data_IF_397862361159
#
_entry.id   IF_397862361159
#
_cell.length_a   1.000
_cell.length_b   1.000
_cell.length_c   1.000
_cell.angle_alpha   90.00
_cell.angle_beta   90.00
_cell.angle_gamma   90.00
#
_symmetry.space_group_name_H-M   'P 1'
#
loop_
_entity.id
_entity.type
_entity.pdbx_description
1 polymer ?
#
# COMPACT_ATOMS: atom_id res chain seq x y z
N UNK A 1 -9.37 -40.77 35.68
CA UNK A 1 -10.63 -41.48 35.14
C UNK A 1 -11.77 -40.35 35.37
N UNK A 2 -12.29 -39.49 34.03
CA UNK A 2 -13.46 -38.61 34.03
C UNK A 2 -12.92 -37.13 34.19
N UNK A 3 -13.26 -36.64 34.00
CA UNK A 3 -13.73 -36.02 32.44
C UNK A 3 -13.13 -34.52 32.39
N UNK A 4 -12.62 -33.98 31.44
CA UNK A 4 -12.31 -32.56 30.76
C UNK A 4 -13.82 -32.15 30.68
N UNK A 5 -13.53 -30.41 31.11
CA UNK A 5 -14.05 -29.44 30.37
C UNK A 5 -13.46 -28.49 30.24
N UNK A 6 -12.71 -27.64 29.64
CA UNK A 6 -12.71 -26.31 29.09
C UNK A 6 -13.46 -25.53 28.78
N UNK A 7 -13.27 -24.57 29.72
CA UNK A 7 -13.77 -23.26 29.42
C UNK A 7 -13.12 -22.55 28.90
N UNK A 8 -13.57 -22.57 27.15
CA UNK A 8 -12.98 -21.56 26.43
C UNK A 8 -13.77 -20.15 26.40
N UNK A 9 -13.12 -18.84 26.82
CA UNK A 9 -13.97 -17.53 26.90
C UNK A 9 -13.31 -17.07 25.23
N UNK A 10 -14.83 -17.75 24.27
CA UNK A 10 -14.96 -17.24 22.79
C UNK A 10 -15.39 -15.87 22.82
N UNK A 11 -14.42 -14.76 23.11
CA UNK A 11 -14.82 -13.15 22.54
C UNK A 11 -15.07 -13.20 21.34
N UNK A 12 -16.56 -13.66 20.78
CA UNK A 12 -16.67 -13.69 19.21
C UNK A 12 -17.28 -12.36 19.29
N UNK A 13 -16.46 -11.07 18.65
CA UNK A 13 -16.53 -10.02 18.25
C UNK A 13 -17.29 -9.99 17.00
N UNK A 14 -18.65 -10.03 18.03
CA UNK A 14 -20.18 -9.58 16.58
C UNK A 14 -20.48 -8.19 16.08
N UNK A 15 -19.78 -7.95 14.84
CA UNK A 15 -19.96 -6.45 14.26
C UNK A 15 -21.44 -6.42 14.08
N UNK A 16 -21.99 -5.38 14.40
CA UNK A 16 -23.60 -4.71 14.49
C UNK A 16 -23.91 -4.68 12.55
N UNK A 17 -24.61 -5.25 12.34
CA UNK A 17 -25.38 -5.48 11.31
C UNK A 17 -25.94 -3.97 10.26
N UNK A 18 -25.69 -4.53 9.12
CA UNK A 18 -25.90 -3.32 7.93
C UNK A 18 -27.07 -2.65 8.10
N UNK A 19 -27.56 -1.25 8.44
CA UNK A 19 -28.20 -0.26 8.06
C UNK A 19 -27.76 -0.16 6.30
N UNK A 20 -28.90 -0.42 5.34
CA UNK A 20 -28.66 -0.23 4.26
C UNK A 20 -28.78 1.43 4.23
N UNK A 21 -28.06 2.34 4.11
CA UNK A 21 -28.45 4.04 2.91
C UNK A 21 -27.89 3.71 1.86
N UNK A 22 -28.05 2.89 0.91
CA UNK A 22 -27.29 3.61 -0.48
C UNK A 22 -27.10 4.78 -0.82
N UNK A 23 -25.69 5.35 -0.75
CA UNK A 23 -25.28 6.12 -1.77
C UNK A 23 -24.09 5.95 -2.98
N UNK A 24 -24.98 5.37 -3.83
CA UNK A 24 -24.01 5.54 -5.13
C UNK A 24 -24.04 7.15 -5.24
N UNK A 25 -22.75 7.03 -5.88
CA UNK A 25 -22.28 8.68 -6.52
C UNK A 25 -21.19 7.95 -7.56
N UNK A 26 -21.52 7.16 -8.37
CA UNK A 26 -21.01 7.15 -9.98
C UNK A 26 -20.56 8.19 -10.41
N UNK A 27 -20.08 9.64 -10.14
CA UNK A 27 -19.40 10.30 -11.02
C UNK A 27 -17.74 10.22 -11.54
N UNK A 28 -17.20 9.62 -12.61
CA UNK A 28 -15.99 9.62 -13.25
C UNK A 28 -15.88 11.62 -12.84
N UNK A 29 -14.87 11.68 -13.22
CA UNK A 29 -14.04 13.14 -13.41
C UNK A 29 -12.48 13.12 -13.61
N UNK A 30 -12.05 12.87 -14.62
CA UNK A 30 -10.79 13.15 -14.97
C UNK A 30 -10.11 14.66 -14.15
N UNK A 31 -9.20 14.49 -13.35
CA UNK A 31 -8.40 15.52 -12.68
C UNK A 31 -6.91 16.04 -13.32
N UNK A 32 -7.22 16.44 -14.87
CA UNK A 32 -6.26 16.81 -15.32
C UNK A 32 -5.71 18.48 -13.97
N UNK A 33 -4.54 18.17 -13.60
CA UNK A 33 -3.80 19.29 -13.04
C UNK A 33 -2.63 18.43 -12.10
N UNK A 34 -1.97 18.82 -12.51
CA UNK A 34 -0.26 18.67 -11.71
C UNK A 34 -0.28 18.80 -10.11
N UNK A 35 0.14 17.34 -9.79
CA UNK A 35 0.36 17.44 -8.31
C UNK A 35 1.73 18.18 -8.37
N UNK A 36 1.21 18.80 -6.97
CA UNK A 36 3.33 19.40 -6.35
C UNK A 36 3.77 18.31 -5.90
N UNK A 37 4.99 17.87 -6.54
CA UNK A 37 5.48 16.31 -5.74
C UNK A 37 5.83 16.99 -4.15
N UNK A 38 5.01 16.60 -3.34
CA UNK A 38 5.81 16.71 -2.04
C UNK A 38 6.95 15.24 -1.96
N UNK A 39 8.29 16.15 -3.22
CA UNK A 39 9.83 15.53 -2.94
C UNK A 39 9.44 14.92 -0.91
N UNK A 40 9.37 14.11 -0.90
CA UNK A 40 9.94 13.21 0.49
C UNK A 40 11.86 13.24 0.50
N UNK A 41 12.39 14.17 1.09
CA UNK A 41 13.44 14.16 1.62
C UNK A 41 14.02 14.06 2.72
N UNK A 42 14.05 12.55 3.36
CA UNK A 42 14.96 12.46 4.50
C UNK A 42 16.41 12.70 4.26
N UNK A 43 16.88 13.58 5.37
CA UNK A 43 17.96 13.85 5.14
C UNK A 43 18.56 13.51 7.03
N UNK A 44 19.28 12.66 6.90
CA UNK A 44 20.54 12.39 7.95
C UNK A 44 21.21 13.47 6.94
N UNK A 45 21.89 14.81 8.10
CA UNK A 45 22.97 15.21 7.19
C UNK A 45 22.98 16.40 6.45
N UNK A 46 23.35 17.65 6.97
CA UNK A 46 24.20 19.16 6.52
C UNK A 46 23.10 19.41 5.09
N UNK A 47 22.79 20.64 5.70
CA UNK A 47 23.08 21.93 5.17
C UNK A 47 23.14 22.24 3.73
N UNK A 48 21.80 23.02 3.33
CA UNK A 48 22.08 23.99 2.24
C UNK A 48 20.93 24.73 2.57
N UNK A 49 21.60 25.86 2.62
CA UNK A 49 20.52 27.26 2.72
C UNK A 49 20.16 27.53 1.58
N UNK A 50 19.01 27.92 1.09
CA UNK A 50 18.16 28.73 -0.04
C UNK A 50 17.82 29.54 0.37
N UNK A 51 18.16 30.48 -0.15
CA UNK A 51 17.90 31.96 0.50
C UNK A 51 16.11 32.28 -0.49
N UNK A 52 15.10 32.12 0.12
CA UNK A 52 14.01 32.30 0.05
C UNK A 52 12.91 31.93 0.69
N UNK A 53 13.32 32.95 1.95
CA UNK A 53 12.18 32.98 2.94
C UNK A 53 11.01 34.09 2.35
N UNK A 54 10.09 33.03 1.97
CA UNK A 54 8.26 33.37 1.50
C UNK A 54 8.12 32.95 2.87
N UNK A 55 7.55 33.56 3.90
CA UNK A 55 6.63 33.32 5.41
C UNK A 55 5.60 33.05 4.84
N UNK A 56 5.37 31.91 4.99
CA UNK A 56 4.02 30.83 5.54
C UNK A 56 4.08 30.90 7.17
N UNK A 57 4.05 32.11 7.50
CA UNK A 57 3.68 32.38 8.65
C UNK A 57 2.45 31.53 8.89
N UNK A 58 2.68 30.90 10.04
CA UNK A 58 0.97 29.87 11.03
C UNK A 58 0.36 31.40 11.05
N UNK A 59 -0.33 31.91 9.96
CA UNK A 59 -1.44 32.95 10.51
C UNK A 59 -1.91 33.14 11.77
N UNK A 60 -1.77 33.46 12.53
CA UNK A 60 -2.64 33.94 13.93
C UNK A 60 -4.09 34.36 13.75
N UNK A 61 -4.90 33.30 13.42
CA UNK A 61 -6.26 33.36 13.59
C UNK A 61 -6.49 33.82 14.65
N UNK A 62 -7.26 35.04 15.02
CA UNK A 62 -7.65 35.52 16.08
C UNK A 62 -8.13 34.67 17.26
N UNK A 63 -8.05 35.22 18.46
CA UNK A 63 -9.49 34.95 19.41
C UNK A 63 -10.15 35.08 19.06
N UNK A 64 -11.38 34.38 18.72
CA UNK A 64 -12.55 34.31 18.67
C UNK A 64 -12.98 32.81 20.06
N UNK A 65 -13.16 33.53 20.30
CA UNK A 65 -13.32 32.40 22.14
C UNK A 65 -14.16 30.50 21.64
N UNK A 66 -12.92 29.87 21.59
CA UNK A 66 -13.19 28.57 20.67
C UNK A 66 -14.64 28.49 21.72
N UNK A 67 -15.92 28.06 21.31
CA UNK A 67 -17.09 27.18 22.13
C UNK A 67 -16.42 25.37 22.47
N UNK A 68 -16.49 25.51 23.45
CA UNK A 68 -16.00 23.96 23.81
C UNK A 68 -16.48 23.05 22.96
N UNK A 69 -17.32 23.21 22.23
CA UNK A 69 -17.91 21.91 21.01
C UNK A 69 -17.18 21.95 20.06
N UNK A 70 -16.68 22.90 19.59
CA UNK A 70 -15.57 23.62 18.54
C UNK A 70 -13.90 22.80 18.19
N UNK A 71 -13.65 22.88 20.01
CA UNK A 71 -12.43 22.00 20.50
C UNK A 71 -12.48 20.50 20.20
N UNK A 72 -13.88 19.60 20.17
CA UNK A 72 -14.18 18.62 20.21
C UNK A 72 -14.13 18.19 19.17
N UNK A 73 -14.55 18.93 18.13
CA UNK A 73 -15.16 18.56 17.23
C UNK A 73 -13.05 18.13 15.96
N UNK A 74 -12.56 19.86 16.55
CA UNK A 74 -11.52 19.98 15.89
C UNK A 74 -10.45 18.55 16.18
N UNK A 75 -10.68 18.22 17.62
CA UNK A 75 -9.75 16.83 18.10
C UNK A 75 -10.36 15.36 17.16
N UNK A 76 -11.61 15.29 16.98
CA UNK A 76 -12.17 14.23 16.19
C UNK A 76 -11.37 14.40 14.89
N UNK A 77 -11.20 15.44 14.27
CA UNK A 77 -10.74 15.97 12.74
C UNK A 77 -9.23 15.15 12.98
N UNK A 78 -8.54 15.40 13.86
CA UNK A 78 -7.39 15.45 14.15
C UNK A 78 -6.97 13.69 14.20
N UNK A 79 -8.28 13.17 14.82
CA UNK A 79 -7.63 12.04 14.94
C UNK A 79 -8.53 10.94 13.44
N UNK A 80 -9.23 11.64 12.90
CA UNK A 80 -9.72 10.67 11.82
C UNK A 80 -8.62 11.20 10.28
N UNK A 81 -7.90 12.50 10.37
CA UNK A 81 -6.89 12.06 9.90
C UNK A 81 -5.54 11.64 9.77
N UNK A 82 -5.22 11.61 11.37
CA UNK A 82 -4.22 10.00 11.67
C UNK A 82 -4.34 8.66 11.16
N UNK A 83 -5.79 8.57 11.48
CA UNK A 83 -6.32 7.14 11.17
C UNK A 83 -5.97 7.12 9.32
N UNK A 84 -6.93 7.92 8.08
CA UNK A 84 -6.92 8.14 7.28
C UNK A 84 -5.12 8.53 6.49
N UNK A 85 -4.17 8.77 7.29
CA UNK A 85 -3.07 9.07 6.97
C UNK A 85 -2.49 7.36 7.22
N UNK A 86 -2.59 7.03 8.38
CA UNK A 86 -2.03 5.71 8.62
C UNK A 86 -2.46 4.28 7.68
N UNK A 87 -4.03 4.60 7.35
CA UNK A 87 -4.49 3.97 6.21
C UNK A 87 -4.09 4.00 5.04
N UNK A 88 -3.43 4.91 4.70
CA UNK A 88 -2.64 5.67 3.52
C UNK A 88 -1.37 4.88 3.21
N UNK A 89 -0.74 4.98 4.53
CA UNK A 89 0.69 4.86 4.54
C UNK A 89 0.67 2.75 4.43
N UNK A 90 -0.02 2.48 4.78
CA UNK A 90 -0.32 0.75 5.13
C UNK A 90 -0.74 0.00 3.47
N UNK A 91 -1.98 0.89 3.02
CA UNK A 91 -2.47 0.25 1.64
C UNK A 91 -0.91 0.72 0.67
N UNK A 92 -0.32 2.18 0.88
CA UNK A 92 0.83 2.10 0.07
C UNK A 92 2.14 1.26 0.78
N UNK A 93 2.17 0.60 1.79
CA UNK A 93 3.25 -0.67 1.75
C UNK A 93 2.56 -1.56 1.50
N UNK A 94 1.77 -2.06 1.53
CA UNK A 94 1.02 -3.07 0.82
C UNK A 94 0.97 -3.17 -0.67
N UNK A 95 0.96 -1.93 -1.51
CA UNK A 95 0.92 -2.31 -2.53
C UNK A 95 2.49 -2.22 -2.94
N UNK A 96 3.55 -2.03 -2.50
CA UNK A 96 5.12 -1.95 -2.66
C UNK A 96 5.14 -3.49 -2.66
N UNK A 97 4.52 -4.04 -1.39
CA UNK A 97 4.88 -5.82 -1.11
C UNK A 97 4.54 -6.63 -2.30
N UNK A 98 2.89 -6.09 -2.45
CA UNK A 98 2.18 -7.09 -3.76
C UNK A 98 2.93 -6.77 -5.01
N UNK A 99 3.95 -5.82 -5.15
CA UNK A 99 4.74 -5.21 -5.94
C UNK A 99 6.01 -6.18 -6.08
N UNK A 100 6.67 -6.39 -5.20
CA UNK A 100 8.39 -7.41 -5.35
C UNK A 100 7.63 -8.32 -4.95
N UNK A 101 6.44 -9.17 -4.74
CA UNK A 101 6.20 -10.64 -5.03
C UNK A 101 5.87 -10.51 -6.04
N UNK A 102 5.17 -9.61 -7.00
CA UNK A 102 5.02 -10.27 -8.26
C UNK A 102 5.94 -10.06 -9.03
N UNK A 103 7.04 -9.33 -8.92
CA UNK A 103 8.79 -9.21 -9.37
C UNK A 103 9.24 -10.36 -9.35
N UNK A 104 9.28 -10.65 -7.99
CA UNK A 104 9.94 -12.17 -7.59
C UNK A 104 9.70 -13.54 -8.26
N UNK A 105 8.04 -13.68 -8.01
CA UNK A 105 7.11 -14.47 -8.87
C UNK A 105 7.49 -14.76 -10.70
N UNK A 106 7.40 -13.51 -11.11
CA UNK A 106 8.01 -13.57 -12.41
C UNK A 106 9.15 -13.82 -12.85
N UNK A 107 9.96 -13.18 -11.91
CA UNK A 107 11.56 -13.73 -12.01
C UNK A 107 11.75 -15.34 -12.09
N UNK A 108 11.26 -15.92 -10.69
CA UNK A 108 11.59 -17.53 -10.73
C UNK A 108 10.59 -18.30 -12.16
N UNK A 109 9.92 -17.73 -12.41
CA UNK A 109 8.75 -18.20 -13.58
C UNK A 109 9.70 -18.38 -14.70
N UNK A 110 10.27 -16.65 -14.99
CA UNK A 110 11.17 -16.53 -16.47
C UNK A 110 12.59 -17.65 -16.25
N UNK A 111 13.14 -17.92 -14.94
CA UNK A 111 14.19 -18.55 -15.24
C UNK A 111 13.84 -19.93 -15.44
N UNK A 112 12.57 -20.36 -14.55
CA UNK A 112 12.39 -22.42 -14.98
C UNK A 112 11.91 -22.22 -16.15
N UNK A 113 11.38 -21.08 -16.75
CA UNK A 113 10.84 -21.49 -18.43
C UNK A 113 12.52 -21.55 -19.36
N UNK A 114 13.18 -20.55 -18.73
CA UNK A 114 14.74 -20.33 -19.55
C UNK A 114 15.37 -21.74 -19.03
N UNK A 115 14.93 -22.29 -18.08
CA UNK A 115 15.88 -23.80 -18.16
C UNK A 115 15.29 -24.47 -18.79
N UNK A 116 13.97 -24.58 -18.85
CA UNK A 116 13.30 -25.52 -19.57
C UNK A 116 13.05 -25.13 -20.96
N UNK A 117 13.48 -24.57 -21.46
CA UNK A 117 13.92 -24.39 -23.10
C UNK A 117 15.15 -24.81 -23.27
N UNK A 118 16.05 -24.54 -22.45
CA UNK A 118 17.52 -24.92 -22.89
C UNK A 118 17.65 -26.52 -23.10
N UNK A 119 16.87 -26.98 -21.70
CA UNK A 119 16.83 -28.07 -21.85
C UNK A 119 16.17 -29.06 -23.04
N UNK A 120 14.94 -28.53 -23.56
CA UNK A 120 14.34 -29.08 -24.86
C UNK A 120 15.17 -28.48 -26.09
N UNK A 121 16.00 -27.67 -26.25
CA UNK A 121 17.37 -27.45 -27.17
C UNK A 121 17.92 -28.16 -27.30
N UNK A 122 18.87 -28.50 -25.96
CA UNK A 122 19.44 -29.62 -25.64
C UNK A 122 19.05 -31.11 -26.34
N UNK A 123 17.67 -31.59 -26.01
CA UNK A 123 17.26 -32.64 -26.34
C UNK A 123 16.89 -33.08 -27.93
N UNK A 124 16.57 -31.52 -28.47
CA UNK A 124 16.30 -31.86 -29.85
C UNK A 124 17.42 -32.20 -30.38
N UNK A 125 18.53 -31.05 -30.08
CA UNK A 125 19.92 -31.50 -31.16
C UNK A 125 20.26 -32.52 -30.89
N UNK A 126 20.58 -33.37 -29.75
CA UNK A 126 20.53 -34.77 -29.45
C UNK A 126 19.94 -35.87 -30.35
N UNK A 127 18.70 -35.72 -30.90
CA UNK A 127 17.55 -36.38 -31.28
C UNK A 127 18.20 -35.96 -32.77
N UNK A 128 18.06 -34.52 -33.21
CA UNK A 128 18.80 -34.26 -34.34
C UNK A 128 20.06 -34.96 -35.00
N UNK A 129 21.01 -34.79 -33.92
CA UNK A 129 22.55 -35.71 -34.54
C UNK A 129 21.85 -37.04 -34.22
N UNK A 130 21.31 -37.99 -33.65
CA UNK A 130 20.58 -39.25 -33.77
C UNK A 130 20.10 -39.53 -35.35
N UNK A 131 19.08 -38.69 -35.36
CA UNK A 131 18.60 -38.79 -36.86
C UNK A 131 19.49 -39.02 -37.95
N UNK A 132 20.96 -37.64 -37.91
CA UNK A 132 21.60 -37.83 -38.81
C UNK A 132 22.49 -39.10 -39.22
N UNK A 133 23.37 -39.52 -37.95
CA UNK A 133 23.64 -40.10 -37.72
C UNK A 133 23.07 -42.00 -38.40
N UNK A 134 22.12 -41.91 -38.32
CA UNK A 134 21.08 -42.87 -38.86
C UNK A 134 20.68 -43.18 -40.72
N UNK A 135 21.22 -42.02 -41.06
CA UNK A 135 20.81 -41.45 -42.21
C UNK A 135 22.17 -41.63 -43.20
#
# INVERSE_FOLDING_TARGET
MRDESDESDSDSDQPPSKSQKERECIHTRPSTGLLPARACLISLGCGLTDPHHYLTEPGKKGTKRKSTGDEARAVKRKEQNRAAQRAFRERKEKHVRDLEDQVSALEQKSTAQATENENLRELLGRLQNENLMLK
#
